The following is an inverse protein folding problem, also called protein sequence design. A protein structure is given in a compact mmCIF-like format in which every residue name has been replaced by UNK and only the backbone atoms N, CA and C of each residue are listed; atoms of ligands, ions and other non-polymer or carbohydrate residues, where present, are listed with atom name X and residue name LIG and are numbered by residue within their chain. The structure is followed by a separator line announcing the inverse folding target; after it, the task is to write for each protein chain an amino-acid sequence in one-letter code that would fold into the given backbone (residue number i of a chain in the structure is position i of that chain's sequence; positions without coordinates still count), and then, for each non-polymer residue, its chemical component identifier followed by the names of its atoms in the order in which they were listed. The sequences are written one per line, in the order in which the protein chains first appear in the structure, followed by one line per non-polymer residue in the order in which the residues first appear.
data_IF_848251147305
#
_entry.id   IF_848251147305
#
_cell.length_a   1.000
_cell.length_b   1.000
_cell.length_c   1.000
_cell.angle_alpha   90.00
_cell.angle_beta   90.00
_cell.angle_gamma   90.00
#
_symmetry.space_group_name_H-M   'P 1'
#
loop_
_entity.id
_entity.type
_entity.pdbx_description
1 polymer ?
#
# COMPACT_ATOMS: atom_id res chain seq x y z
N UNK A 1 23.87 -3.55 7.60
CA UNK A 1 22.72 -3.74 8.26
C UNK A 1 22.64 -2.33 8.96
N UNK A 2 21.84 -0.84 8.25
CA UNK A 2 21.64 -0.21 8.74
C UNK A 2 19.77 -0.23 9.65
N UNK A 3 19.91 -1.08 10.48
CA UNK A 3 18.85 -1.23 11.45
C UNK A 3 18.52 0.17 12.41
N UNK A 4 17.32 0.59 12.19
CA UNK A 4 16.92 1.84 13.41
C UNK A 4 16.51 1.05 14.19
N UNK A 5 17.69 0.24 15.18
CA UNK A 5 16.64 -0.29 16.53
C UNK A 5 16.58 0.89 17.46
N UNK A 6 15.35 1.50 17.62
CA UNK A 6 14.64 2.47 18.70
C UNK A 6 13.84 3.08 17.66
N UNK A 7 12.77 3.70 18.91
CA UNK A 7 12.06 4.80 18.62
C UNK A 7 12.93 6.21 17.80
N UNK A 8 12.82 5.81 16.78
CA UNK A 8 13.46 7.23 15.45
C UNK A 8 12.65 7.01 14.53
N UNK A 9 12.14 8.42 14.47
CA UNK A 9 11.51 8.27 13.38
C UNK A 9 13.04 8.69 12.00
N UNK A 10 12.96 7.90 11.09
CA UNK A 10 14.14 7.99 10.02
C UNK A 10 13.44 9.41 9.11
N UNK A 11 13.57 10.83 9.01
CA UNK A 11 13.36 11.17 8.01
C UNK A 11 14.79 11.14 6.59
N UNK A 12 14.34 10.52 5.48
CA UNK A 12 15.44 10.69 4.38
C UNK A 12 14.95 12.13 3.57
N UNK A 13 16.22 12.92 4.41
CA UNK A 13 16.71 13.75 3.23
C UNK A 13 16.95 13.71 1.43
N UNK A 14 16.27 14.69 0.59
CA UNK A 14 16.87 14.61 -1.17
C UNK A 14 17.93 14.10 -1.28
N UNK A 15 18.43 12.96 -1.74
CA UNK A 15 19.75 12.16 -2.13
C UNK A 15 20.26 11.49 -1.07
N UNK A 16 19.78 10.53 0.00
CA UNK A 16 20.64 9.99 0.37
C UNK A 16 20.22 8.29 -0.19
N UNK A 17 21.37 7.81 -0.15
CA UNK A 17 20.92 6.49 -0.67
C UNK A 17 21.64 5.53 0.68
N UNK A 18 20.78 4.57 0.50
CA UNK A 18 20.86 3.27 1.94
C UNK A 18 20.70 2.04 1.23
N UNK A 19 22.53 1.45 1.61
CA UNK A 19 22.83 0.70 0.58
C UNK A 19 23.08 -0.77 0.54
N UNK A 20 21.94 -1.43 1.56
CA UNK A 20 22.02 -2.97 1.48
C UNK A 20 20.61 -3.40 1.83
N UNK A 21 19.66 -3.15 3.28
CA UNK A 21 18.54 -3.48 3.66
C UNK A 21 18.29 -2.57 4.87
N UNK A 22 17.13 -2.23 4.78
CA UNK A 22 16.55 -0.82 5.60
C UNK A 22 15.77 -1.79 6.24
N UNK A 23 15.48 -1.82 7.62
CA UNK A 23 14.51 -2.76 8.82
C UNK A 23 14.30 -1.99 9.83
N UNK A 24 12.64 -1.59 9.49
CA UNK A 24 11.94 -1.30 10.66
C UNK A 24 11.81 -2.26 11.39
N UNK A 25 12.12 -1.92 12.89
CA UNK A 25 11.74 -2.35 14.23
C UNK A 25 11.48 -1.69 15.62
N UNK A 26 10.40 -2.34 15.94
CA UNK A 26 10.41 -1.65 17.41
C UNK A 26 9.64 -2.91 18.28
N UNK A 27 11.65 -3.41 18.89
CA UNK A 27 11.46 -4.86 20.01
C UNK A 27 10.49 -4.48 20.94
N UNK A 28 9.96 -3.16 21.93
CA UNK A 28 9.24 -2.72 22.46
C UNK A 28 8.33 -1.71 22.67
N UNK A 29 7.45 -2.52 22.19
CA UNK A 29 5.84 -1.68 22.39
C UNK A 29 6.16 -0.48 21.71
N UNK A 30 6.78 -0.14 21.15
CA UNK A 30 7.09 1.23 20.12
C UNK A 30 6.56 1.17 18.78
N UNK A 31 6.15 2.41 17.89
CA UNK A 31 5.71 2.88 17.00
C UNK A 31 7.38 3.05 16.06
N UNK A 32 7.49 2.64 15.07
CA UNK A 32 8.91 3.24 14.63
C UNK A 32 8.05 3.77 13.46
N UNK A 33 8.49 5.10 13.00
CA UNK A 33 8.03 5.65 11.65
C UNK A 33 9.26 5.76 10.52
N UNK A 34 8.95 5.48 8.99
CA UNK A 34 9.74 5.69 8.39
C UNK A 34 8.97 6.46 7.64
N UNK A 35 9.86 7.90 7.12
CA UNK A 35 9.22 9.31 6.15
C UNK A 35 10.04 9.70 5.26
N UNK A 36 9.31 9.54 4.03
CA UNK A 36 10.14 10.35 2.59
C UNK A 36 9.33 11.64 3.27
N UNK A 37 10.34 12.36 2.43
CA UNK A 37 10.13 13.95 2.23
C UNK A 37 9.60 14.20 0.81
N UNK A 38 8.90 15.40 0.95
CA UNK A 38 8.51 15.73 -0.24
C UNK A 38 9.14 16.35 -1.77
N UNK A 39 10.20 15.61 -1.84
CA UNK A 39 11.14 15.92 -2.95
C UNK A 39 12.35 14.83 -3.02
N UNK A 40 12.49 13.75 -2.16
CA UNK A 40 13.29 13.21 -1.71
C UNK A 40 13.53 11.44 -2.81
N UNK A 41 14.58 11.13 -3.13
CA UNK A 41 14.54 9.44 -3.64
C UNK A 41 15.24 8.94 -2.47
N UNK A 42 14.98 7.76 -1.96
CA UNK A 42 15.19 6.66 -1.30
C UNK A 42 15.54 5.43 -1.93
N UNK A 43 17.08 5.05 -1.86
CA UNK A 43 17.02 3.83 -3.10
C UNK A 43 17.13 2.27 -1.47
N UNK A 44 17.08 1.32 -1.46
CA UNK A 44 17.12 0.01 -0.93
C UNK A 44 17.59 -1.14 -1.91
N UNK A 45 19.13 -1.27 -1.95
CA UNK A 45 19.39 -2.08 -2.70
C UNK A 45 19.26 -3.80 -3.28
N UNK A 46 18.47 -3.95 -1.99
CA UNK A 46 17.69 -5.19 -1.70
C UNK A 46 16.46 -5.35 -1.49
N UNK A 47 16.53 -5.69 0.23
CA UNK A 47 15.22 -5.98 0.95
C UNK A 47 14.68 -4.48 1.69
N UNK A 48 13.66 -3.71 1.82
CA UNK A 48 13.13 -3.20 2.29
C UNK A 48 12.29 -4.21 3.65
N UNK A 49 12.29 -4.46 4.61
CA UNK A 49 11.00 -5.00 5.58
C UNK A 49 10.55 -3.89 7.19
N UNK A 50 9.52 -4.01 6.59
CA UNK A 50 8.67 -2.98 7.81
C UNK A 50 8.03 -4.59 8.88
N UNK A 51 8.10 -4.41 10.30
CA UNK A 51 8.12 -5.33 10.98
C UNK A 51 8.51 -6.52 11.16
N UNK A 52 9.92 -6.79 11.10
CA UNK A 52 10.62 -7.82 10.71
C UNK A 52 10.68 -8.87 12.34
N UNK A 53 10.59 -8.31 13.57
CA UNK A 53 10.08 -9.75 14.50
C UNK A 53 8.99 -9.82 14.85
N UNK A 54 8.45 -10.67 15.83
CA UNK A 54 7.09 -10.87 16.22
C UNK A 54 6.82 -9.75 17.38
N UNK A 55 5.55 -9.18 17.13
CA UNK A 55 5.55 -7.97 18.03
C UNK A 55 6.07 -6.43 17.57
N UNK A 56 6.68 -6.67 17.05
CA UNK A 56 7.18 -4.86 16.53
C UNK A 56 6.07 -4.59 15.38
N UNK A 57 5.77 -3.25 15.86
CA UNK A 57 4.32 -2.13 15.38
C UNK A 57 5.25 -1.28 14.84
N UNK A 58 5.47 -0.69 12.72
CA UNK A 58 6.00 -0.42 12.51
C UNK A 58 4.93 0.86 11.34
N UNK A 59 5.29 1.94 10.98
CA UNK A 59 4.62 2.49 10.06
C UNK A 59 5.83 3.05 9.40
N UNK A 60 5.47 2.66 7.63
CA UNK A 60 6.14 3.73 6.22
C UNK A 60 5.18 4.70 5.97
N UNK A 61 5.53 6.02 6.07
CA UNK A 61 4.82 6.95 5.22
C UNK A 61 5.40 7.35 4.28
N UNK A 62 4.99 7.80 3.17
CA UNK A 62 5.64 8.42 1.60
C UNK A 62 4.52 9.55 1.22
N UNK A 63 5.03 10.64 1.63
CA UNK A 63 4.35 11.81 1.44
C UNK A 63 4.42 11.97 0.08
N UNK A 64 5.79 12.24 -0.51
CA UNK A 64 5.96 12.21 -2.18
C UNK A 64 7.40 11.73 -2.10
N UNK A 65 7.97 11.65 -3.83
CA UNK A 65 9.10 11.42 -4.17
C UNK A 65 9.16 10.03 -4.88
N UNK A 66 10.19 9.72 -4.89
CA UNK A 66 10.93 8.35 -5.18
C UNK A 66 11.01 7.28 -4.19
N UNK A 67 10.57 5.77 -4.01
CA UNK A 67 11.23 5.27 -3.52
C UNK A 67 11.77 4.06 -4.22
N UNK A 68 12.61 3.56 -4.66
CA UNK A 68 13.30 2.20 -5.24
C UNK A 68 13.60 1.23 -4.75
N UNK A 69 13.11 -0.15 -4.74
CA UNK A 69 13.56 -1.00 -3.89
C UNK A 69 13.87 -2.61 -4.66
N UNK A 70 14.87 -2.68 -4.81
CA UNK A 70 15.47 -3.69 -6.03
C UNK A 70 15.37 -4.81 -5.93
N UNK A 71 14.80 -5.44 -4.36
CA UNK A 71 14.22 -6.50 -4.03
C UNK A 71 12.90 -6.42 -3.71
N UNK A 72 12.02 -7.20 -2.52
CA UNK A 72 10.78 -7.11 -1.94
C UNK A 72 10.75 -6.37 -1.20
N UNK A 73 9.59 -5.83 -0.74
CA UNK A 73 8.86 -4.92 0.56
C UNK A 73 7.84 -5.67 0.99
N UNK A 74 8.58 -5.82 2.53
CA UNK A 74 7.57 -6.29 3.13
C UNK A 74 6.70 -5.85 4.64
N UNK A 75 4.99 -5.52 4.02
CA UNK A 75 4.41 -5.05 5.29
C UNK A 75 4.28 -5.86 6.07
N UNK A 76 4.48 -5.46 7.75
CA UNK A 76 4.13 -7.00 8.56
C UNK A 76 5.15 -8.25 8.22
N UNK A 77 6.59 -8.22 7.97
CA UNK A 77 6.85 -9.57 8.00
C UNK A 77 6.81 -10.68 9.07
N UNK A 78 6.78 -10.06 10.31
CA UNK A 78 6.71 -10.65 11.18
C UNK A 78 5.93 -10.08 12.31
N UNK A 79 5.71 -9.25 12.43
CA UNK A 79 5.29 -8.22 12.94
C UNK A 79 3.98 -7.61 12.65
N UNK A 80 3.21 -6.39 12.89
CA UNK A 80 2.30 -5.47 12.75
C UNK A 80 2.72 -4.30 11.63
N UNK A 81 2.84 -3.96 10.52
CA UNK A 81 2.93 -2.70 9.63
C UNK A 81 2.03 -2.00 8.95
N UNK A 82 1.80 -1.15 8.98
CA UNK A 82 1.14 -0.51 8.04
C UNK A 82 1.71 0.77 6.87
N UNK A 83 2.07 0.59 5.57
CA UNK A 83 2.05 1.68 5.20
C UNK A 83 0.81 2.36 4.57
N UNK A 84 1.19 4.18 4.30
CA UNK A 84 0.65 5.27 3.72
C UNK A 84 1.66 5.79 2.73
N UNK A 85 0.65 5.91 1.65
CA UNK A 85 1.42 6.86 0.68
C UNK A 85 0.00 8.05 -0.01
N UNK A 86 0.82 8.92 -0.06
CA UNK A 86 -0.01 10.38 0.04
C UNK A 86 0.69 10.91 -1.27
N UNK A 87 1.61 10.75 -2.22
CA UNK A 87 2.06 10.79 -3.46
C UNK A 87 2.91 10.09 -3.95
N UNK A 88 3.68 10.31 -4.80
CA UNK A 88 5.16 10.21 -5.74
C UNK A 88 5.04 8.72 -6.20
N UNK A 89 6.14 8.10 -6.70
CA UNK A 89 6.65 6.44 -7.27
C UNK A 89 7.23 5.72 -6.39
N UNK A 90 6.80 4.61 -6.18
CA UNK A 90 7.62 3.88 -5.55
C UNK A 90 7.54 2.07 -6.32
N UNK A 91 9.11 1.97 -7.07
CA UNK A 91 9.64 0.90 -8.07
C UNK A 91 10.00 -0.04 -6.99
N UNK A 92 8.93 -1.66 -7.34
CA UNK A 92 9.94 -2.48 -6.22
C UNK A 92 9.95 -3.29 -7.56
N UNK A 93 11.25 -3.40 -7.43
CA UNK A 93 12.00 -4.69 -8.35
C UNK A 93 11.52 -6.65 -8.10
N UNK A 94 11.29 -6.35 -6.64
CA UNK A 94 11.22 -8.02 -6.48
C UNK A 94 9.26 -8.38 -6.25
N UNK A 95 9.07 -8.46 -4.75
CA UNK A 95 7.52 -8.89 -4.88
C UNK A 95 7.00 -7.47 -3.40
N UNK A 96 6.09 -7.24 -3.62
CA UNK A 96 5.05 -6.60 -2.34
C UNK A 96 4.65 -7.32 -1.70
N UNK A 97 4.69 -7.43 -0.13
CA UNK A 97 4.23 -8.88 0.55
C UNK A 97 3.95 -8.18 1.76
N UNK A 98 2.69 -8.07 1.89
CA UNK A 98 1.66 -7.98 2.84
C UNK A 98 1.51 -8.75 3.96
N UNK A 99 1.45 -8.80 5.16
CA UNK A 99 1.34 -9.46 5.74
C UNK A 99 2.11 -11.44 5.48
N UNK A 100 3.20 -10.98 5.39
CA UNK A 100 3.72 -12.48 5.06
C UNK A 100 3.82 -13.43 6.25
N UNK A 101 4.35 -13.46 7.57
CA UNK A 101 4.52 -14.48 8.25
C UNK A 101 3.38 -14.47 8.98
N UNK A 102 3.41 -15.71 9.73
CA UNK A 102 2.24 -16.55 10.69
C UNK A 102 2.22 -15.46 11.70
N UNK A 103 1.13 -15.19 11.98
CA UNK A 103 0.10 -13.90 12.46
C UNK A 103 0.96 -12.34 12.88
N UNK A 104 1.85 -12.26 11.37
CA UNK A 104 1.75 -11.15 11.16
C UNK A 104 0.46 -9.61 10.40
N UNK A 105 0.72 -8.91 10.89
CA UNK A 105 -0.32 -8.05 10.08
C UNK A 105 0.15 -6.96 9.10
N UNK A 106 -0.52 -7.23 8.12
CA UNK A 106 0.18 -6.31 7.03
C UNK A 106 -0.79 -5.06 6.19
N UNK A 107 -0.75 -4.07 6.03
CA UNK A 107 -1.93 -2.85 5.62
C UNK A 107 -1.41 -2.02 4.95
N UNK A 108 -1.81 -2.08 3.69
CA UNK A 108 -1.00 -0.51 2.73
C UNK A 108 -2.03 0.26 2.44
N UNK A 109 -2.05 1.67 2.99
CA UNK A 109 -3.53 2.83 2.45
C UNK A 109 -2.83 3.32 1.61
N UNK A 110 -2.87 3.23 0.31
CA UNK A 110 -2.97 4.24 -0.75
C UNK A 110 -3.44 5.41 -1.36
N UNK A 111 -3.25 6.90 -0.31
CA UNK A 111 -4.05 7.83 -0.43
C UNK A 111 -3.96 8.68 -1.57
N UNK A 112 -2.62 8.32 -2.34
CA UNK A 112 -2.54 8.75 -3.51
C UNK A 112 -0.86 8.39 -3.44
N UNK A 113 0.01 8.56 -4.83
CA UNK A 113 0.63 7.96 -5.74
C UNK A 113 1.16 6.80 -6.44
N UNK A 114 1.90 6.06 -6.90
CA UNK A 114 1.57 4.76 -7.66
C UNK A 114 2.61 3.65 -6.90
N UNK A 115 2.51 2.66 -6.69
CA UNK A 115 3.46 1.45 -6.29
C UNK A 115 3.49 0.64 -7.49
N UNK A 116 4.93 0.57 -8.21
CA UNK A 116 5.03 -0.37 -9.05
C UNK A 116 5.86 -1.14 -8.71
N UNK A 117 5.06 -2.60 -9.11
CA UNK A 117 5.83 -4.00 -8.99
C UNK A 117 5.04 -5.03 -9.62
N UNK A 118 6.50 -5.96 -10.08
CA UNK A 118 5.86 -7.41 -10.95
C UNK A 118 4.86 -8.17 -9.99
N UNK A 119 4.72 -8.67 -8.85
CA UNK A 119 4.41 -9.18 -8.14
C UNK A 119 4.06 -8.95 -6.85
N UNK A 120 2.92 -9.01 -6.50
CA UNK A 120 2.19 -8.97 -5.10
C UNK A 120 1.69 -10.23 -4.29
N UNK A 121 1.68 -10.13 -3.35
CA UNK A 121 0.87 -11.41 -2.34
C UNK A 121 0.36 -10.51 -0.57
N UNK A 122 -0.83 -10.82 -0.75
CA UNK A 122 -0.95 -10.94 1.04
C UNK A 122 -1.62 -12.19 1.75
N UNK A 123 -1.06 -12.21 3.06
CA UNK A 123 -1.21 -13.20 3.98
C UNK A 123 -0.38 -14.56 3.53
N UNK A 124 0.57 -14.53 2.94
CA UNK A 124 1.55 -15.11 2.47
C UNK A 124 1.67 -16.83 3.34
N UNK A 125 2.97 -17.00 4.55
CA UNK A 125 2.76 -18.07 5.29
C UNK A 125 1.80 -17.75 6.53
N UNK A 126 0.71 -17.61 5.84
CA UNK A 126 -0.40 -17.51 7.08
C UNK A 126 -0.59 -16.32 8.25
N UNK A 127 -0.15 -15.31 7.48
CA UNK A 127 -0.41 -13.74 7.68
C UNK A 127 -1.49 -13.13 7.25
N UNK A 128 -1.64 -11.67 7.69
CA UNK A 128 -3.16 -11.53 7.51
C UNK A 128 -2.49 -9.94 6.67
N UNK A 129 -3.05 -9.74 5.60
CA UNK A 129 -2.96 -8.99 4.42
C UNK A 129 -4.00 -8.28 4.05
N UNK A 130 -3.80 -6.72 3.90
CA UNK A 130 -5.14 -6.00 3.19
C UNK A 130 -4.15 -4.72 2.72
N UNK A 131 -4.76 -4.21 1.68
CA UNK A 131 -4.73 -2.70 1.04
C UNK A 131 -6.24 -2.07 0.32
N UNK A 132 -6.17 -0.58 0.68
CA UNK A 132 -6.81 -0.20 0.33
C UNK A 132 -6.39 0.92 -0.17
N UNK A 133 -7.09 1.47 -1.70
CA UNK A 133 -6.55 2.07 -2.64
C UNK A 133 -7.70 3.44 -2.66
N UNK A 134 -7.22 4.15 -1.78
CA UNK A 134 -8.27 5.63 -1.78
C UNK A 134 -7.83 7.22 -2.72
N UNK A 135 -6.79 6.60 -3.19
CA UNK A 135 -6.71 7.88 -4.47
C UNK A 135 -4.96 6.96 -5.42
N UNK A 136 -4.36 6.21 -5.18
CA UNK A 136 -3.59 5.96 -5.42
C UNK A 136 -4.03 4.69 -6.31
N UNK A 137 -2.66 4.16 -7.04
CA UNK A 137 -2.49 3.00 -7.66
C UNK A 137 -1.60 2.32 -7.90
N UNK A 138 -1.42 0.84 -8.23
CA UNK A 138 -1.01 -0.40 -8.26
C UNK A 138 -0.91 -0.15 -9.69
N UNK A 139 0.92 -0.58 -10.46
CA UNK A 139 1.26 -1.04 -11.59
C UNK A 139 1.59 -2.39 -11.62
N UNK A 140 1.08 -2.94 -12.54
CA UNK A 140 1.46 -4.58 -12.76
C UNK A 140 2.21 -4.61 -13.98
N UNK A 141 3.42 -4.99 -14.21
CA UNK A 141 4.01 -5.13 -15.84
C UNK A 141 3.34 -6.50 -16.64
N UNK A 142 2.17 -7.08 -16.15
CA UNK A 142 1.50 -7.92 -16.93
C UNK A 142 0.38 -7.68 -17.09
N UNK A 143 -0.48 -8.68 -17.76
CA UNK A 143 -1.81 -8.49 -17.65
C UNK A 143 -2.32 -9.23 -16.93
N UNK A 144 -2.94 -8.33 -15.77
CA UNK A 144 -3.87 -9.65 -14.51
C UNK A 144 -5.14 -9.04 -14.26
N UNK A 145 -5.93 -8.52 -15.63
CA UNK A 145 -7.16 -8.01 -15.62
C UNK A 145 -7.81 -9.25 -15.62
N UNK A 146 -7.89 -10.54 -16.25
CA UNK A 146 -8.06 -11.87 -16.18
C UNK A 146 -7.41 -12.98 -15.03
N UNK A 147 -6.59 -12.88 -13.86
CA UNK A 147 -5.96 -13.26 -13.01
C UNK A 147 -6.96 -13.54 -11.78
N UNK A 148 -7.02 -15.19 -11.93
CA UNK A 148 -8.18 -15.49 -10.63
C UNK A 148 -7.47 -14.90 -9.26
N UNK A 149 -6.23 -14.90 -9.33
CA UNK A 149 -5.62 -14.62 -7.76
C UNK A 149 -5.74 -13.43 -7.45
N UNK A 150 -5.69 -12.28 -8.35
CA UNK A 150 -5.86 -10.70 -7.96
C UNK A 150 -7.50 -10.62 -7.43
N UNK A 151 -8.29 -11.24 -8.55
CA UNK A 151 -9.96 -11.29 -8.50
C UNK A 151 -10.55 -11.73 -7.07
N UNK A 152 -9.29 -12.86 -7.07
CA UNK A 152 -9.89 -13.49 -5.69
C UNK A 152 -9.51 -12.39 -4.69
N UNK A 153 -8.70 -11.82 -4.57
CA UNK A 153 -8.15 -10.68 -3.31
C UNK A 153 -9.17 -9.68 -3.11
N UNK A 154 -9.69 -9.40 -4.76
CA UNK A 154 -10.43 -7.83 -4.42
C UNK A 154 -12.33 -8.94 -3.71
N UNK A 155 -12.19 -9.83 -4.44
CA UNK A 155 -13.38 -10.41 -3.89
C UNK A 155 -13.47 -10.54 -2.29
N UNK A 156 -12.50 -11.34 -1.71
CA UNK A 156 -12.07 -11.53 -0.66
C UNK A 156 -12.24 -10.45 0.28
N UNK A 157 -11.74 -9.16 0.03
CA UNK A 157 -11.88 -8.18 0.53
C UNK A 157 -10.05 -7.49 0.88
N UNK A 158 -9.36 -8.08 0.22
CA UNK A 158 -8.03 -7.69 0.86
C UNK A 158 -7.18 -6.84 -0.19
N UNK A 159 -7.91 -6.36 -1.45
CA UNK A 159 -7.83 -5.44 -1.97
C UNK A 159 -9.49 -4.38 -2.12
N UNK A 160 -9.28 -3.71 -1.24
CA UNK A 160 -10.02 -2.43 -1.42
C UNK A 160 -10.02 -1.02 -1.96
N UNK A 161 -11.49 -0.19 -2.33
CA UNK A 161 -10.91 0.74 -2.70
C UNK A 161 -11.74 1.99 -1.97
N UNK A 162 -11.30 2.62 -1.14
CA UNK A 162 -12.13 3.78 0.00
C UNK A 162 -12.59 3.27 0.72
N UNK A 163 -11.94 2.98 1.72
CA UNK A 163 -12.34 1.96 2.40
C UNK A 163 -13.38 1.20 2.50
N UNK A 164 -13.59 0.37 1.49
CA UNK A 164 -14.47 -0.98 1.24
C UNK A 164 -15.83 -0.21 0.71
N UNK A 165 -15.98 1.68 0.64
CA UNK A 165 -17.14 1.49 0.34
C UNK A 165 -16.86 1.49 -1.64
N UNK A 166 -15.80 2.18 -2.17
CA UNK A 166 -15.50 2.20 -4.16
C UNK A 166 -15.36 1.30 -4.23
N UNK A 167 -15.23 0.93 -5.64
CA UNK A 167 -14.95 -0.29 -6.51
C UNK A 167 -13.45 -0.24 -6.56
N UNK A 168 -12.74 -1.57 -6.82
CA UNK A 168 -11.62 -1.35 -7.83
C UNK A 168 -11.72 -1.90 -9.24
N UNK A 169 -11.02 -1.32 -9.81
CA UNK A 169 -10.83 -1.54 -10.61
C UNK A 169 -9.62 -1.28 -11.62
N UNK A 170 -9.43 -2.81 -12.58
CA UNK A 170 -8.13 -3.08 -13.06
C UNK A 170 -8.56 -2.74 -14.89
N UNK A 171 -7.17 -1.93 -15.42
CA UNK A 171 -7.55 -2.39 -17.01
C UNK A 171 -6.18 -2.38 -17.16
N UNK A 172 -6.05 -2.77 -17.92
CA UNK A 172 -4.62 -3.45 -19.07
C UNK A 172 -4.39 -2.27 -20.46
N UNK A 173 -3.57 -1.47 -20.29
CA UNK A 173 -3.36 -0.44 -20.94
C UNK A 173 -2.44 -1.00 -22.27
N UNK A 174 -2.15 -2.46 -22.33
CA UNK A 174 -0.57 -3.26 -23.47
C UNK A 174 0.67 -2.77 -23.22
N UNK A 175 0.70 -1.86 -21.69
CA UNK A 175 2.39 -2.29 -21.06
C UNK A 175 2.22 -2.99 -19.73
N UNK A 176 0.71 -2.13 -18.96
CA UNK A 176 0.96 -2.93 -17.62
C UNK A 176 -0.50 -2.44 -16.98
N UNK A 177 -1.14 -3.46 -15.89
CA UNK A 177 -2.07 -3.71 -15.72
C UNK A 177 -2.12 -2.49 -14.50
N UNK A 178 -3.02 -0.80 -14.58
CA UNK A 178 -3.41 -0.34 -13.62
C UNK A 178 -4.38 -0.83 -12.64
N UNK A 179 -4.45 -0.75 -11.80
CA UNK A 179 -5.35 -1.26 -10.25
C UNK A 179 -5.35 0.01 -10.07
N UNK A 180 -6.80 0.67 -9.44
CA UNK A 180 -7.26 1.66 -9.02
C UNK A 180 -8.37 1.30 -8.27
N UNK A 181 -8.61 2.61 -6.73
CA UNK A 181 -9.76 2.52 -6.19
C UNK A 181 -10.68 3.51 -7.34
N UNK A 182 -12.21 3.34 -7.53
CA UNK A 182 -12.91 4.11 -8.33
C UNK A 182 -13.72 4.62 -6.52
N UNK A 183 -13.69 5.79 -6.11
CA UNK A 183 -14.99 6.01 -5.59
C UNK A 183 -16.33 5.93 -6.05
N UNK A 184 -17.33 5.72 -4.83
CA UNK A 184 -18.46 5.61 -5.41
C UNK A 184 -19.10 6.60 -5.82
N UNK A 185 -19.71 6.96 -6.97
CA UNK A 185 -20.67 8.12 -7.64
C UNK A 185 -21.12 9.02 -6.60
N UNK A 186 -20.90 9.65 -6.06
CA UNK A 186 -21.76 10.63 -5.06
C UNK A 186 -23.01 11.06 -5.51
N UNK A 187 -23.50 10.54 -7.09
CA UNK A 187 -24.54 10.92 -7.37
C UNK A 187 -25.38 9.88 -7.67
N UNK A 188 -25.33 8.39 -6.79
CA UNK A 188 -26.24 7.44 -6.56
C UNK A 188 -27.14 8.24 -5.18
N UNK A 189 -26.23 8.76 -4.13
CA UNK A 189 -26.86 9.57 -3.19
C UNK A 189 -27.73 11.08 -3.38
N UNK A 190 -26.97 12.15 -4.76
CA UNK A 190 -28.19 12.92 -4.90
C UNK A 190 -29.08 12.64 -6.11
N UNK A 191 -28.84 11.29 -6.66
CA UNK A 191 -30.11 10.81 -7.30
C UNK A 191 -31.22 10.39 -6.41
N UNK A 192 -30.84 9.83 -5.17
CA UNK A 192 -32.04 9.47 -3.75
C UNK A 192 -32.43 10.65 -3.15
N UNK A 193 -31.68 11.65 -3.34
CA UNK A 193 -32.64 13.12 -2.52
C UNK A 193 -32.87 13.89 -3.56
N UNK A 194 -32.95 13.72 -5.05
CA UNK A 194 -33.60 14.55 -5.67
C UNK A 194 -34.75 13.77 -6.57
N UNK A 195 -34.82 12.73 -6.33
CA UNK A 195 -36.12 11.74 -6.13
C UNK A 195 -37.36 12.00 -5.36
N UNK A 196 -36.72 12.19 -4.17
CA UNK A 196 -37.26 12.69 -2.97
C UNK A 196 -38.31 13.94 -2.99
N UNK A 197 -37.17 15.04 -3.55
CA UNK A 197 -37.89 16.63 -3.84
C UNK A 197 -38.86 16.57 -4.70
N UNK A 198 -38.69 15.70 -5.71
CA UNK A 198 -39.76 15.69 -6.92
C UNK A 198 -41.22 15.43 -6.63
N UNK A 199 -41.30 14.66 -5.26
CA UNK A 199 -42.90 13.88 -5.34
C UNK A 199 -43.40 15.27 -4.47
N UNK A 200 -43.00 16.52 -4.49
CA UNK A 200 -43.78 17.63 -3.43
C UNK A 200 -44.71 18.64 -4.59
N UNK A 201 -45.61 18.49 -5.70
CA UNK A 201 -46.19 18.77 -5.94
C UNK A 201 -47.66 18.15 -6.70
N UNK A 202 -48.47 17.85 -5.60
CA UNK A 202 -49.59 17.78 -6.28
C UNK A 202 -50.70 17.59 -4.94
N UNK A 203 -51.05 19.18 -4.92
CA UNK A 203 -52.05 20.01 -3.86
C UNK A 203 -52.12 21.44 -4.53
#
# INVERSE_FOLDING_TARGET
YNGLDGNGDLTILPGAELTLMTVGRNACSGSSTFNTTTSGTYNALGFHIEAFYPGDVTTFTMLDGAVNIAGCFYIGSSGTSTLTTEAGYMTISGALLVGHSVKSTGHAQLNGGTIWTPNMAFGGDGGTGSMDLAGGMVLCPVDVTENEVWLGWIADGLITGYGNVGAVNMYWNGTETEITGIPEPATILLLGIGGFLIRRKRA
#
